data_IF_462460697320
#
_entry.id   IF_462460697320
#
_cell.length_a   1.000
_cell.length_b   1.000
_cell.length_c   1.000
_cell.angle_alpha   90.00
_cell.angle_beta   90.00
_cell.angle_gamma   90.00
#
_symmetry.space_group_name_H-M   'P 1'
#
loop_
_entity.id
_entity.type
_entity.pdbx_description
1 polymer ?
#
# COMPACT_ATOMS: atom_id res chain seq x y z
N UNK A 1 31.97 1.20 13.43
CA UNK A 1 32.15 1.78 11.81
C UNK A 1 31.13 3.11 12.53
N UNK A 2 31.53 4.32 12.10
CA UNK A 2 31.09 5.53 12.83
C UNK A 2 29.89 5.79 11.40
N UNK A 3 28.85 5.99 12.08
CA UNK A 3 28.08 6.96 11.57
C UNK A 3 27.80 8.13 11.63
N UNK A 4 28.39 8.97 10.78
CA UNK A 4 27.93 10.68 10.78
C UNK A 4 26.90 11.02 9.89
N UNK A 5 26.11 11.42 10.33
CA UNK A 5 24.90 12.10 9.91
C UNK A 5 24.63 13.48 9.73
N UNK A 6 25.15 13.96 8.41
CA UNK A 6 25.29 15.35 8.21
C UNK A 6 24.35 15.81 7.22
N UNK A 7 23.89 17.20 7.35
CA UNK A 7 22.92 17.99 6.58
C UNK A 7 23.69 18.59 5.32
N UNK A 8 22.82 19.14 4.42
CA UNK A 8 23.81 19.25 2.95
C UNK A 8 22.67 19.41 1.89
N UNK A 9 23.40 20.67 1.05
CA UNK A 9 22.31 21.68 0.22
C UNK A 9 22.83 20.37 -1.04
N UNK A 10 21.75 20.48 -1.80
CA UNK A 10 22.14 19.75 -3.44
C UNK A 10 21.86 21.26 -4.22
N UNK A 11 23.43 21.71 -4.62
CA UNK A 11 22.86 22.94 -5.82
C UNK A 11 24.30 22.38 -7.24
N UNK A 12 23.37 22.48 -8.21
CA UNK A 12 24.40 22.62 -9.77
C UNK A 12 25.44 21.36 -9.84
N UNK A 13 24.10 19.75 -9.13
CA UNK A 13 25.70 18.71 -9.58
C UNK A 13 26.42 18.45 -7.86
N UNK A 14 26.27 19.11 -7.18
CA UNK A 14 26.99 19.53 -5.93
C UNK A 14 26.48 19.33 -4.30
N UNK A 15 26.45 17.97 -4.17
CA UNK A 15 26.10 18.16 -2.54
C UNK A 15 27.33 18.84 -1.08
N UNK A 16 26.80 19.95 -1.24
CA UNK A 16 27.36 20.99 -0.08
C UNK A 16 27.10 20.61 1.28
N UNK A 17 27.93 20.28 2.09
CA UNK A 17 27.50 19.96 3.82
C UNK A 17 27.29 21.51 3.84
N UNK A 18 26.47 21.55 5.15
CA UNK A 18 25.99 22.93 5.83
C UNK A 18 27.59 23.13 6.65
N UNK A 19 28.31 22.13 7.38
CA UNK A 19 28.77 22.07 8.06
C UNK A 19 29.95 21.00 7.67
N UNK A 20 31.10 21.82 7.91
CA UNK A 20 32.61 21.62 7.32
C UNK A 20 33.09 19.92 7.72
N UNK A 21 33.41 19.38 7.12
CA UNK A 21 33.92 17.69 7.22
C UNK A 21 35.23 17.50 7.14
N UNK A 22 35.64 16.86 7.94
CA UNK A 22 37.20 16.56 7.93
C UNK A 22 37.21 15.37 7.28
N UNK A 23 36.85 15.26 6.05
CA UNK A 23 37.03 14.18 5.72
C UNK A 23 38.01 14.04 4.73
N UNK A 24 39.16 13.02 4.59
CA UNK A 24 40.19 13.64 3.50
C UNK A 24 39.84 13.40 2.25
N UNK A 25 40.72 13.69 1.38
CA UNK A 25 40.57 14.25 -0.02
C UNK A 25 40.86 12.62 -0.80
N UNK A 26 39.42 12.34 -1.84
CA UNK A 26 39.40 10.93 -2.12
C UNK A 26 38.31 10.00 -1.34
N UNK A 27 38.11 10.42 -0.21
CA UNK A 27 37.54 9.45 0.70
C UNK A 27 36.43 8.93 0.37
N UNK A 28 35.91 7.50 0.26
CA UNK A 28 34.66 7.16 -0.66
C UNK A 28 33.63 7.03 0.86
N UNK A 29 32.71 8.17 0.56
CA UNK A 29 31.38 8.30 1.08
C UNK A 29 30.32 7.57 0.99
N UNK A 30 29.31 7.09 1.25
CA UNK A 30 28.00 6.26 1.29
C UNK A 30 26.72 7.66 1.60
N UNK A 31 26.22 8.38 0.68
CA UNK A 31 25.26 8.89 0.77
C UNK A 31 23.53 8.07 1.15
N UNK A 32 22.53 8.74 1.76
CA UNK A 32 21.77 8.42 1.92
C UNK A 32 20.58 9.36 2.22
N UNK A 33 19.85 9.60 1.01
CA UNK A 33 19.22 10.78 0.92
C UNK A 33 18.02 10.12 1.22
N UNK A 34 16.97 10.92 2.47
CA UNK A 34 15.92 11.22 2.72
C UNK A 34 15.21 12.14 2.04
N UNK A 35 14.24 11.97 1.26
CA UNK A 35 13.41 13.17 0.63
C UNK A 35 11.73 12.75 1.47
N UNK A 36 11.52 13.69 2.17
CA UNK A 36 10.40 13.99 2.99
C UNK A 36 9.17 14.47 1.73
N UNK A 37 8.59 13.62 1.11
CA UNK A 37 7.91 13.80 0.36
C UNK A 37 6.75 15.14 0.63
N UNK A 38 6.91 16.15 0.36
CA UNK A 38 5.60 17.35 0.07
C UNK A 38 4.10 16.76 -0.15
N UNK A 39 4.27 15.36 -1.11
CA UNK A 39 3.07 14.60 -1.03
C UNK A 39 2.72 14.02 -0.10
N UNK A 40 2.62 14.49 1.18
CA UNK A 40 1.40 14.48 1.90
C UNK A 40 0.12 15.40 1.75
N UNK A 41 0.36 15.93 0.45
CA UNK A 41 -0.80 16.90 -0.38
C UNK A 41 -0.64 15.81 -1.95
N UNK A 42 -0.05 15.11 -1.95
CA UNK A 42 -0.54 14.36 -3.18
C UNK A 42 -1.65 13.05 -2.98
N UNK A 43 -2.58 13.22 -3.28
CA UNK A 43 -3.91 12.19 -3.22
C UNK A 43 -2.88 11.18 -2.76
N UNK A 44 -2.57 10.17 -2.23
CA UNK A 44 -2.88 8.68 -1.60
C UNK A 44 -3.91 8.57 -2.02
N UNK A 45 -4.11 7.87 -3.42
CA UNK A 45 -5.25 6.77 -3.81
C UNK A 45 -4.85 6.00 -2.47
N UNK A 46 -5.29 6.04 -1.33
CA UNK A 46 -5.23 5.29 -0.62
C UNK A 46 -6.66 4.16 -0.67
N UNK A 47 -5.72 3.15 -1.87
CA UNK A 47 -6.28 2.09 -1.62
C UNK A 47 -6.09 1.63 -0.19
N UNK A 48 -6.82 1.94 0.68
CA UNK A 48 -7.27 1.97 1.88
C UNK A 48 -6.93 -0.01 1.62
N UNK A 49 -6.27 -1.15 1.74
CA UNK A 49 -6.44 -2.24 1.94
C UNK A 49 -7.05 -2.24 3.31
N UNK A 50 -8.24 -2.22 3.04
CA UNK A 50 -9.53 -2.71 4.34
C UNK A 50 -8.76 -3.93 5.23
N UNK A 51 -7.98 -4.53 4.55
CA UNK A 51 -7.22 -5.16 5.49
C UNK A 51 -6.06 -4.83 6.37
N UNK A 52 -5.82 -3.56 6.38
CA UNK A 52 -4.75 -2.61 6.97
C UNK A 52 -6.18 -2.23 8.14
N UNK A 53 -6.74 -1.39 7.72
CA UNK A 53 -7.53 -0.24 8.69
C UNK A 53 -7.85 -1.75 9.58
N UNK A 54 -8.25 -2.62 9.45
CA UNK A 54 -9.10 -3.46 10.39
C UNK A 54 -8.22 -4.18 11.30
N UNK A 55 -6.75 -4.23 11.30
CA UNK A 55 -5.61 -5.08 11.31
C UNK A 55 -6.06 -5.02 12.92
N UNK A 56 -6.19 -3.62 13.86
CA UNK A 56 -6.24 -3.71 15.20
C UNK A 56 -7.71 -3.62 15.46
N UNK A 57 -8.63 -3.93 14.94
CA UNK A 57 -10.24 -4.29 15.26
C UNK A 57 -10.63 -5.35 14.84
N UNK A 58 -9.75 -6.59 13.95
CA UNK A 58 -9.86 -7.51 13.88
C UNK A 58 -9.08 -9.10 15.10
N UNK A 59 -7.57 -8.27 15.55
CA UNK A 59 -7.25 -8.75 16.20
C UNK A 59 -8.10 -9.39 18.04
N UNK A 60 -9.43 -8.10 18.22
CA UNK A 60 -10.52 -8.53 19.00
C UNK A 60 -11.41 -9.59 18.01
N UNK A 61 -11.72 -9.83 17.12
CA UNK A 61 -12.67 -10.47 16.77
C UNK A 61 -12.06 -11.71 15.94
N UNK A 62 -10.71 -12.40 16.27
CA UNK A 62 -9.77 -13.38 15.83
C UNK A 62 -10.42 -14.87 17.15
N UNK A 63 -10.59 -13.99 18.32
CA UNK A 63 -11.21 -14.96 19.12
C UNK A 63 -13.02 -15.45 19.09
N UNK A 64 -13.49 -14.24 17.93
CA UNK A 64 -14.96 -15.25 17.94
C UNK A 64 -15.16 -15.38 15.83
N UNK A 65 -14.55 -16.69 15.80
CA UNK A 65 -14.75 -17.41 14.38
C UNK A 65 -15.61 -16.44 13.73
N UNK A 66 -14.17 -16.28 12.55
CA UNK A 66 -14.09 -15.47 10.81
C UNK A 66 -15.21 -14.71 9.78
N UNK A 67 -16.09 -14.21 11.44
CA UNK A 67 -17.44 -14.23 10.97
C UNK A 67 -17.38 -13.28 9.04
N UNK A 68 -16.58 -12.16 8.79
CA UNK A 68 -15.90 -11.83 7.66
C UNK A 68 -15.73 -12.69 7.08
N UNK A 69 -15.06 -13.35 6.73
CA UNK A 69 -14.54 -14.33 5.62
C UNK A 69 -15.69 -15.54 5.87
N UNK A 70 -16.84 -15.68 6.52
CA UNK A 70 -17.71 -16.40 6.09
C UNK A 70 -19.01 -15.67 5.43
N UNK A 71 -19.32 -14.69 6.08
CA UNK A 71 -20.01 -13.52 5.25
C UNK A 71 -19.39 -13.30 3.85
N UNK A 72 -17.92 -13.10 3.77
CA UNK A 72 -17.82 -13.02 2.16
C UNK A 72 -18.36 -14.18 1.74
N UNK A 73 -17.85 -15.36 2.09
CA UNK A 73 -17.86 -17.07 1.16
C UNK A 73 -18.76 -16.92 0.95
N UNK A 74 -20.30 -16.16 1.76
CA UNK A 74 -21.74 -16.82 1.20
C UNK A 74 -22.43 -15.64 0.24
N UNK A 75 -21.85 -14.61 0.30
CA UNK A 75 -21.84 -13.25 -0.57
C UNK A 75 -21.60 -13.84 -2.27
N UNK A 76 -20.61 -14.16 -2.03
CA UNK A 76 -19.70 -14.70 -3.83
C UNK A 76 -20.33 -15.96 -3.98
N UNK A 77 -21.12 -17.31 -2.83
CA UNK A 77 -21.80 -18.15 -3.46
C UNK A 77 -23.01 -17.78 -3.95
N UNK A 78 -23.65 -16.89 -3.26
CA UNK A 78 -25.15 -16.14 -3.75
C UNK A 78 -24.47 -15.86 -4.92
N UNK A 79 -24.10 -15.27 -5.35
CA UNK A 79 -24.01 -13.73 -6.46
C UNK A 79 -23.33 -14.68 -7.62
N UNK A 80 -22.85 -15.74 -7.67
CA UNK A 80 -22.46 -17.05 -8.62
C UNK A 80 -23.82 -17.56 -8.73
N UNK A 81 -24.56 -17.78 -8.02
CA UNK A 81 -25.68 -18.84 -8.06
C UNK A 81 -26.72 -17.53 -9.08
N UNK A 82 -26.61 -16.32 -8.68
CA UNK A 82 -27.70 -15.59 -9.35
C UNK A 82 -27.77 -15.36 -10.54
N UNK A 83 -25.96 -15.23 -11.05
CA UNK A 83 -25.27 -15.09 -12.27
C UNK A 83 -25.47 -16.39 -12.97
N UNK A 84 -25.64 -17.38 -12.93
CA UNK A 84 -25.82 -18.95 -13.74
C UNK A 84 -27.22 -18.76 -13.49
N UNK A 85 -28.27 -18.54 -12.68
CA UNK A 85 -29.96 -18.25 -13.15
C UNK A 85 -30.08 -17.48 -14.40
N UNK A 86 -29.69 -16.27 -14.03
CA UNK A 86 -29.69 -15.16 -15.02
C UNK A 86 -29.21 -15.71 -16.71
N UNK A 87 -27.95 -16.61 -16.41
CA UNK A 87 -27.84 -16.62 -18.02
C UNK A 87 -28.32 -18.14 -18.41
N UNK A 88 -28.86 -18.40 -17.74
CA UNK A 88 -29.77 -19.67 -18.09
C UNK A 88 -31.50 -18.99 -18.47
N UNK A 89 -31.85 -17.84 -17.85
CA UNK A 89 -32.79 -17.48 -17.92
C UNK A 89 -32.99 -17.08 -19.66
N UNK A 90 -31.92 -16.28 -20.09
CA UNK A 90 -31.16 -15.29 -21.01
C UNK A 90 -31.19 -16.84 -21.89
N UNK A 91 -30.48 -18.09 -21.99
CA UNK A 91 -30.37 -18.25 -22.60
C UNK A 91 -31.96 -19.13 -23.22
N UNK A 92 -33.20 -19.57 -22.34
CA UNK A 92 -34.17 -20.20 -22.50
C UNK A 92 -35.17 -18.87 -23.20
N UNK A 93 -34.89 -17.59 -23.13
CA UNK A 93 -35.65 -16.91 -23.42
C UNK A 93 -35.14 -16.48 -25.04
N UNK A 94 -34.44 -16.67 -25.54
CA UNK A 94 -33.26 -16.70 -26.47
C UNK A 94 -33.56 -18.19 -27.82
N UNK A 95 -33.74 -19.08 -26.52
CA UNK A 95 -34.37 -20.55 -27.47
C UNK A 95 -35.94 -20.64 -27.85
N UNK A 96 -36.52 -19.68 -27.34
CA UNK A 96 -38.03 -19.71 -27.12
C UNK A 96 -38.77 -18.43 -28.29
N UNK A 97 -37.61 -17.20 -28.29
CA UNK A 97 -38.15 -16.22 -29.59
C UNK A 97 -37.78 -16.32 -30.69
#
# INVERSE_FOLDING_TARGET
MDLLTVEAIYQNGMIKPLTALHLRENERIRLRIERRHASAQEEARNIINLRGIWKDRLTAAEREEDWVSTTVATIRRESAHRVEQLAREIDEALFNA
#
